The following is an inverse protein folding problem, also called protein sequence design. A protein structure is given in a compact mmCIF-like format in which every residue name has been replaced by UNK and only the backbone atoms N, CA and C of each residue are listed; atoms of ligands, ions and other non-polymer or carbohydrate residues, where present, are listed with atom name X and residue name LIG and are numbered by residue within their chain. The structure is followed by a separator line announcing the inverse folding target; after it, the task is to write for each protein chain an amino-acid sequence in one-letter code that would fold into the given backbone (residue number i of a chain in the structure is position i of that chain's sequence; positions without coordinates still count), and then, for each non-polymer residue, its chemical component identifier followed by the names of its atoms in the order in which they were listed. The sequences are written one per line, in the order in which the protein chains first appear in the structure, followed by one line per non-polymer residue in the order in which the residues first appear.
data_IF_823314844255
#
_entry.id   IF_823314844255
#
_cell.length_a   1.000
_cell.length_b   1.000
_cell.length_c   1.000
_cell.angle_alpha   90.00
_cell.angle_beta   90.00
_cell.angle_gamma   90.00
#
_symmetry.space_group_name_H-M   'P 1'
#
loop_
_entity.id
_entity.type
_entity.pdbx_description
1 polymer ?
#
# COMPACT_ATOMS: atom_id res chain seq x y z
N UNK A 1 19.17 2.94 -0.81
CA UNK A 1 17.77 2.03 -0.38
C UNK A 1 18.01 2.52 0.76
N UNK A 2 16.37 3.64 1.44
CA UNK A 2 15.73 3.21 2.90
C UNK A 2 15.63 2.02 3.25
N UNK A 3 16.18 1.11 3.48
CA UNK A 3 15.71 -0.29 4.42
C UNK A 3 14.73 -0.01 5.91
N UNK A 4 14.96 1.20 6.41
CA UNK A 4 14.41 2.12 7.33
C UNK A 4 12.81 1.86 7.25
N UNK A 5 12.01 2.09 6.28
CA UNK A 5 10.76 2.20 6.30
C UNK A 5 10.08 1.32 6.34
N UNK A 6 10.90 -0.27 6.05
CA UNK A 6 9.89 -1.09 6.07
C UNK A 6 9.54 -1.88 7.40
N UNK A 7 10.13 -1.66 8.40
CA UNK A 7 9.41 -2.25 9.41
C UNK A 7 8.85 -1.65 10.88
N UNK A 8 8.54 -0.25 9.74
CA UNK A 8 7.79 0.71 10.24
C UNK A 8 6.71 1.30 9.89
N UNK A 9 6.36 1.42 8.23
CA UNK A 9 5.52 0.79 7.47
C UNK A 9 4.68 -0.29 8.15
N UNK A 10 5.19 -1.69 8.12
CA UNK A 10 4.71 -2.87 8.64
C UNK A 10 3.91 -2.68 10.63
N UNK A 11 4.46 -1.61 11.21
CA UNK A 11 4.01 -1.51 12.77
C UNK A 11 2.88 -0.87 12.06
N UNK A 12 2.95 0.39 11.87
CA UNK A 12 1.29 1.45 11.43
C UNK A 12 0.24 0.50 11.05
N UNK A 13 0.62 -0.15 10.20
CA UNK A 13 -0.59 -1.15 9.75
C UNK A 13 -1.07 -2.05 10.57
N UNK A 14 0.19 -2.53 11.44
CA UNK A 14 -0.32 -3.53 12.37
C UNK A 14 -1.35 -2.73 13.27
N UNK A 15 -1.07 -1.84 13.87
CA UNK A 15 -1.68 -0.75 14.44
C UNK A 15 -3.25 -0.66 14.24
N UNK A 16 -3.18 -0.21 12.60
CA UNK A 16 -4.53 -0.01 12.58
C UNK A 16 -5.06 -1.16 12.36
N UNK A 17 -4.62 -2.37 12.08
CA UNK A 17 -5.58 -3.39 11.72
C UNK A 17 -5.75 -4.36 13.23
N UNK A 18 -5.31 -3.68 14.30
CA UNK A 18 -5.72 -4.21 15.81
C UNK A 18 -6.88 -4.07 16.28
N UNK A 19 -7.84 -4.79 16.44
CA UNK A 19 -9.18 -4.46 16.78
C UNK A 19 -9.43 -4.35 18.45
N UNK A 20 -8.77 -4.55 19.15
CA UNK A 20 -8.59 -5.06 20.04
C UNK A 20 -8.12 -4.07 21.02
N UNK A 21 -7.93 -2.78 20.67
CA UNK A 21 -6.75 -1.73 21.34
C UNK A 21 -8.03 -0.41 21.30
N UNK A 22 -8.60 -0.04 22.23
CA UNK A 22 -9.40 1.05 22.52
C UNK A 22 -8.66 1.99 21.98
N UNK A 23 -8.53 3.10 21.10
CA UNK A 23 -8.41 4.07 20.66
C UNK A 23 -7.92 5.07 21.38
N UNK A 24 -8.80 5.05 22.57
CA UNK A 24 -8.21 5.85 23.53
C UNK A 24 -7.30 5.34 25.36
N UNK A 25 -7.09 3.93 24.35
CA UNK A 25 -5.56 3.34 25.49
C UNK A 25 -4.60 4.50 25.45
N UNK A 26 -3.93 4.24 26.34
CA UNK A 26 -2.25 5.10 26.69
C UNK A 26 -1.44 4.05 26.10
N UNK A 27 -1.70 3.23 25.74
CA UNK A 27 -0.44 2.38 25.07
C UNK A 27 -1.09 2.51 23.12
N UNK A 28 -2.01 2.88 22.73
CA UNK A 28 -2.23 3.11 21.30
C UNK A 28 -1.71 4.60 21.48
N UNK A 29 -1.81 5.69 21.88
CA UNK A 29 -1.02 6.83 21.60
C UNK A 29 0.41 6.62 21.81
N UNK A 30 0.94 5.82 23.03
CA UNK A 30 2.78 5.97 23.07
C UNK A 30 2.94 5.19 21.33
N UNK A 31 2.26 3.89 21.23
CA UNK A 31 2.38 3.54 20.29
C UNK A 31 2.34 4.18 19.15
N UNK A 32 1.25 4.98 18.63
CA UNK A 32 1.12 5.78 17.29
C UNK A 32 2.05 6.90 17.33
N UNK A 33 2.54 7.33 18.62
CA UNK A 33 3.77 8.83 18.81
C UNK A 33 5.20 8.59 18.29
N UNK A 34 5.81 7.51 18.80
CA UNK A 34 6.60 6.55 18.62
C UNK A 34 6.91 6.49 17.42
N UNK A 35 5.71 5.78 16.63
CA UNK A 35 5.50 5.26 14.94
C UNK A 35 5.29 6.69 14.13
N UNK A 36 4.48 7.34 14.43
CA UNK A 36 4.52 8.71 13.71
C UNK A 36 6.47 9.93 13.51
N UNK A 37 6.21 9.81 14.86
CA UNK A 37 7.25 10.96 14.89
C UNK A 37 8.41 10.40 13.61
N UNK A 38 9.29 9.46 13.71
CA UNK A 38 10.31 8.74 12.72
C UNK A 38 9.72 8.88 11.32
N UNK A 39 8.60 9.24 11.26
CA UNK A 39 8.13 9.21 9.39
C UNK A 39 7.91 10.14 9.16
N UNK A 40 7.28 11.18 9.92
CA UNK A 40 7.69 12.67 9.35
C UNK A 40 8.65 13.50 9.62
N UNK A 41 10.08 13.06 10.61
CA UNK A 41 11.35 13.15 10.45
C UNK A 41 11.97 12.99 8.66
N UNK A 42 11.59 11.65 8.31
CA UNK A 42 11.94 10.56 7.10
C UNK A 42 11.59 11.62 6.39
N UNK A 43 10.21 11.88 6.50
CA UNK A 43 9.34 13.09 5.15
C UNK A 43 10.19 14.35 5.27
N UNK A 44 10.43 14.92 5.91
CA UNK A 44 11.10 16.38 6.07
C UNK A 44 12.56 15.89 5.83
N UNK A 45 13.24 15.02 6.18
CA UNK A 45 14.41 15.15 5.87
C UNK A 45 14.39 15.07 4.09
N UNK A 46 13.89 14.08 3.72
CA UNK A 46 13.53 13.21 2.07
C UNK A 46 13.30 14.53 1.44
N UNK A 47 12.02 15.29 1.84
CA UNK A 47 11.87 17.05 1.24
C UNK A 47 12.57 18.13 1.28
N UNK A 48 13.68 18.11 2.83
CA UNK A 48 14.47 19.45 2.76
C UNK A 48 15.68 18.75 1.55
N UNK A 49 16.19 17.64 1.32
CA UNK A 49 17.07 17.11 0.68
C UNK A 49 16.59 17.01 -0.82
N UNK A 50 15.35 16.77 -1.33
CA UNK A 50 14.52 17.23 -2.65
C UNK A 50 14.65 18.53 -3.26
N UNK A 51 14.73 20.02 -2.57
CA UNK A 51 15.04 21.37 -2.66
C UNK A 51 16.53 21.78 -2.67
N UNK A 52 17.15 21.05 -1.74
CA UNK A 52 19.06 21.36 -1.53
C UNK A 52 19.73 20.25 -3.20
N UNK A 53 19.22 19.31 -3.41
CA UNK A 53 20.21 18.19 -4.10
C UNK A 53 20.08 18.10 -5.60
N UNK A 54 18.85 18.52 -5.91
CA UNK A 54 18.22 18.80 -7.32
C UNK A 54 17.63 17.06 -8.02
N UNK A 55 17.70 17.22 -9.32
CA UNK A 55 17.14 16.57 -10.80
C UNK A 55 17.36 14.98 -10.42
N UNK A 56 19.10 14.68 -9.70
CA UNK A 56 19.92 13.50 -9.73
C UNK A 56 19.40 12.64 -8.42
N UNK A 57 18.74 13.23 -7.65
CA UNK A 57 17.99 12.45 -6.27
C UNK A 57 16.83 12.16 -6.73
N UNK A 58 16.18 13.30 -7.29
CA UNK A 58 14.61 12.99 -7.94
C UNK A 58 14.51 11.78 -8.32
N UNK A 59 15.30 11.64 -8.76
CA UNK A 59 15.56 10.29 -9.98
C UNK A 59 15.94 8.87 -9.31
N UNK A 60 16.46 9.04 -8.31
CA UNK A 60 16.78 7.92 -7.42
C UNK A 60 15.87 7.66 -6.08
N UNK A 61 15.48 8.69 -5.90
CA UNK A 61 14.02 8.43 -4.62
C UNK A 61 12.52 8.24 -5.27
N UNK A 62 11.63 9.10 -6.50
CA UNK A 62 11.25 8.24 -7.26
C UNK A 62 10.77 7.53 -7.80
N UNK A 63 10.99 6.49 -6.61
CA UNK A 63 11.31 4.93 -6.54
C UNK A 63 9.09 4.42 -6.30
N UNK A 64 8.72 4.01 -7.35
CA UNK A 64 7.45 3.14 -6.51
C UNK A 64 7.05 3.18 -5.03
N UNK A 65 8.09 2.25 -4.30
CA UNK A 65 8.13 1.98 -2.88
C UNK A 65 7.88 2.98 -2.00
N UNK A 66 8.43 4.65 -2.50
CA UNK A 66 7.64 5.60 -1.98
C UNK A 66 6.31 6.14 -1.64
N UNK A 67 5.75 5.59 -2.90
CA UNK A 67 4.49 5.66 -2.83
C UNK A 67 3.55 4.90 -1.38
N UNK A 68 4.80 3.53 -0.85
CA UNK A 68 4.56 2.97 0.52
C UNK A 68 4.26 4.38 1.52
N UNK A 69 5.30 5.05 1.50
CA UNK A 69 5.37 6.19 2.32
C UNK A 69 4.51 6.94 2.32
N UNK A 70 3.58 7.46 1.39
CA UNK A 70 2.43 7.99 1.46
C UNK A 70 1.19 7.60 1.88
N UNK A 71 1.32 5.96 1.60
CA UNK A 71 0.18 5.50 2.20
C UNK A 71 -0.11 5.37 3.94
N UNK A 72 1.47 5.51 4.44
CA UNK A 72 1.77 5.06 5.72
C UNK A 72 1.46 6.69 6.25
N UNK A 73 1.24 7.96 5.82
CA UNK A 73 0.94 9.05 6.34
C UNK A 73 -0.25 9.19 6.04
N UNK A 74 -0.92 8.69 5.35
CA UNK A 74 -2.75 8.32 5.44
C UNK A 74 -3.36 7.04 6.73
N UNK A 75 -2.18 6.33 6.48
CA UNK A 75 -2.62 5.65 8.06
C UNK A 75 -2.19 5.96 8.94
N UNK A 76 -1.13 6.68 9.15
CA UNK A 76 -1.26 7.84 10.34
C UNK A 76 -1.87 8.54 10.76
N UNK A 77 -2.62 9.34 9.78
CA UNK A 77 -3.37 10.34 9.69
C UNK A 77 -5.04 9.64 10.13
N UNK A 78 -5.34 8.37 9.76
CA UNK A 78 -6.52 8.21 9.96
C UNK A 78 -6.13 7.43 11.73
N UNK A 79 -5.13 6.99 12.46
CA UNK A 79 -5.25 7.00 13.39
C UNK A 79 -5.22 7.85 14.54
N UNK A 80 -4.89 8.99 14.19
CA UNK A 80 -4.49 10.18 14.38
C UNK A 80 -6.54 10.88 14.58
N UNK A 81 -6.85 10.52 13.75
CA UNK A 81 -8.29 11.07 13.43
C UNK A 81 -9.01 10.51 14.53
N UNK A 82 -8.57 9.10 14.21
CA UNK A 82 -9.60 7.99 15.49
C UNK A 82 -9.56 8.11 17.12
N UNK A 83 -8.10 9.10 17.40
CA UNK A 83 -7.72 9.04 18.67
C UNK A 83 -8.46 10.66 19.38
N UNK A 84 -8.77 11.54 18.00
CA UNK A 84 -9.46 12.66 18.17
C UNK A 84 -8.46 13.62 18.02
N UNK A 85 -7.26 13.24 17.58
CA UNK A 85 -6.33 14.31 17.39
C UNK A 85 -6.40 14.74 16.10
N UNK A 86 -7.32 15.84 16.04
CA UNK A 86 -7.58 16.44 14.66
C UNK A 86 -6.98 17.38 13.81
N UNK A 87 -6.06 18.40 14.26
CA UNK A 87 -4.75 18.80 13.76
C UNK A 87 -3.29 18.08 13.18
N UNK A 88 -3.49 17.04 14.36
CA UNK A 88 -2.31 16.49 13.72
C UNK A 88 -2.89 15.41 12.13
N UNK A 89 -3.87 14.92 12.68
CA UNK A 89 -4.42 14.25 11.28
C UNK A 89 -4.20 14.79 10.09
N UNK A 90 -4.87 16.35 10.21
CA UNK A 90 -4.65 17.06 8.98
C UNK A 90 -3.33 18.04 8.61
N UNK A 91 -2.29 17.54 9.38
CA UNK A 91 -0.80 17.90 9.47
C UNK A 91 -0.14 16.64 8.59
N UNK A 92 -0.67 15.55 9.30
CA UNK A 92 -0.01 13.70 8.39
C UNK A 92 -0.75 13.74 6.90
N UNK A 93 -2.06 14.04 6.99
CA UNK A 93 -2.86 13.89 5.89
C UNK A 93 -2.71 14.92 4.96
N UNK A 94 -2.14 16.25 4.90
CA UNK A 94 -1.52 17.46 4.21
C UNK A 94 -0.02 17.15 3.48
N UNK A 95 0.85 16.58 4.87
CA UNK A 95 2.35 15.70 3.85
C UNK A 95 1.94 14.57 3.01
N UNK A 96 1.18 13.95 3.50
CA UNK A 96 0.68 12.49 2.30
C UNK A 96 0.87 13.36 0.90
N UNK A 97 -0.29 14.73 1.13
CA UNK A 97 -1.32 14.68 -0.08
C UNK A 97 -0.18 15.54 -0.64
N UNK A 98 0.80 15.93 0.12
CA UNK A 98 1.69 16.69 -0.91
C UNK A 98 3.10 16.32 -1.39
N UNK A 99 3.43 14.56 -0.64
CA UNK A 99 4.34 13.72 -1.04
C UNK A 99 3.58 12.95 -2.45
N UNK A 100 2.29 12.58 -2.47
CA UNK A 100 1.46 11.99 -3.63
C UNK A 100 1.78 13.05 -4.49
N UNK A 101 1.29 13.78 -4.74
CA UNK A 101 1.49 15.38 -5.88
C UNK A 101 2.41 15.20 -6.62
N UNK A 102 3.74 15.22 -5.57
CA UNK A 102 4.91 15.24 -6.59
C UNK A 102 5.79 13.91 -6.58
N UNK A 103 5.10 13.04 -6.40
CA UNK A 103 5.18 11.42 -6.88
C UNK A 103 5.03 11.40 -8.16
N UNK A 104 3.14 12.04 -8.08
CA UNK A 104 2.61 11.87 -9.07
C UNK A 104 3.12 12.39 -10.73
N UNK A 105 3.47 13.54 -10.59
CA UNK A 105 4.18 14.14 -11.56
C UNK A 105 5.17 13.13 -11.87
N UNK A 106 6.33 13.39 -11.08
CA UNK A 106 7.73 12.64 -11.51
C UNK A 106 7.58 11.62 -11.75
N UNK A 107 6.87 10.27 -11.28
CA UNK A 107 6.75 9.12 -11.94
C UNK A 107 6.30 9.50 -13.56
N UNK A 108 5.25 9.92 -13.41
CA UNK A 108 4.36 10.43 -14.83
C UNK A 108 5.23 11.00 -15.82
N UNK A 109 5.93 12.03 -15.57
CA UNK A 109 7.54 12.23 -16.70
C UNK A 109 8.51 11.31 -17.01
N UNK A 110 8.56 10.66 -15.95
CA UNK A 110 9.93 9.70 -16.08
C UNK A 110 9.61 8.36 -16.79
N UNK A 111 8.36 7.88 -17.29
CA UNK A 111 7.31 7.07 -18.10
C UNK A 111 7.34 7.38 -19.61
N UNK A 112 7.42 8.45 -19.72
CA UNK A 112 7.13 9.32 -20.79
C UNK A 112 8.79 9.31 -21.82
N UNK A 113 9.89 9.58 -20.47
CA UNK A 113 11.18 9.86 -20.96
C UNK A 113 11.87 8.85 -21.18
N UNK A 114 12.95 8.34 -22.34
CA UNK A 114 13.65 6.88 -22.57
C UNK A 114 14.54 6.38 -21.56
N UNK A 115 14.56 6.51 -20.53
CA UNK A 115 14.73 5.77 -19.18
C UNK A 115 13.71 4.59 -18.69
N UNK A 116 13.60 3.81 -19.90
CA UNK A 116 11.84 3.25 -19.57
C UNK A 116 12.28 2.35 -18.08
N UNK A 117 11.39 2.58 -17.33
CA UNK A 117 11.38 1.70 -15.82
C UNK A 117 11.72 0.32 -15.94
N UNK A 118 13.12 -0.49 -15.19
CA UNK A 118 12.85 -1.62 -15.27
C UNK A 118 11.55 -2.45 -15.26
N UNK A 119 11.63 -3.61 -16.11
CA UNK A 119 10.31 -4.37 -15.80
C UNK A 119 10.09 -4.89 -14.71
N UNK A 120 10.23 -4.80 -13.83
CA UNK A 120 10.59 -4.89 -12.17
C UNK A 120 10.00 -3.74 -11.59
N UNK A 121 9.78 -2.75 -11.84
CA UNK A 121 8.64 -1.57 -11.00
C UNK A 121 7.31 -1.33 -11.81
N UNK A 122 6.84 -2.23 -13.04
CA UNK A 122 5.87 -2.78 -13.10
C UNK A 122 4.44 -2.70 -11.82
N UNK A 123 4.51 -3.82 -10.83
CA UNK A 123 3.75 -3.55 -9.79
C UNK A 123 3.20 -2.25 -8.97
N UNK A 124 4.39 -1.09 -9.09
CA UNK A 124 4.17 -0.12 -8.71
C UNK A 124 2.44 0.75 -9.07
N UNK A 125 2.50 0.37 -10.47
CA UNK A 125 1.22 0.99 -11.17
C UNK A 125 0.13 1.43 -10.46
N UNK A 126 0.01 -0.14 -9.43
CA UNK A 126 -1.48 0.02 -8.74
C UNK A 126 -1.34 0.86 -7.64
N UNK A 127 -0.19 0.91 -6.83
CA UNK A 127 0.18 1.95 -5.88
C UNK A 127 -0.45 3.66 -6.25
N UNK A 128 -0.36 3.97 -7.30
CA UNK A 128 -0.65 5.41 -7.84
C UNK A 128 -2.66 5.54 -7.61
N UNK A 129 -3.08 4.40 -7.74
CA UNK A 129 -4.62 4.52 -7.55
C UNK A 129 -5.30 4.55 -6.05
N UNK A 130 -3.71 3.65 -5.25
CA UNK A 130 -4.16 3.47 -3.83
C UNK A 130 -4.26 4.66 -3.05
N UNK A 131 -3.13 5.66 -3.56
CA UNK A 131 -2.96 6.70 -2.66
C UNK A 131 -4.08 7.36 -2.79
N UNK A 132 -5.16 7.79 -3.78
CA UNK A 132 -6.18 8.58 -3.60
C UNK A 132 -7.18 7.90 -2.78
N UNK A 133 -7.64 6.62 -3.12
CA UNK A 133 -8.53 5.95 -2.22
C UNK A 133 -8.12 6.00 -1.15
N UNK A 134 -6.95 5.67 -0.23
CA UNK A 134 -6.28 5.41 1.10
C UNK A 134 -6.56 7.17 1.70
N UNK A 135 -6.41 8.24 0.78
CA UNK A 135 -6.49 9.44 1.30
C UNK A 135 -8.05 9.45 1.30
N UNK A 136 -8.69 9.44 0.36
CA UNK A 136 -10.38 9.84 0.46
C UNK A 136 -11.02 8.91 1.59
N UNK A 137 -11.17 7.42 2.05
CA UNK A 137 -10.82 6.30 3.06
C UNK A 137 -10.27 7.61 4.70
N UNK A 138 -9.16 7.89 4.31
CA UNK A 138 -8.68 8.89 5.69
C UNK A 138 -9.40 9.61 6.10
N UNK A 139 -9.91 10.78 4.82
CA UNK A 139 -10.28 11.91 4.83
C UNK A 139 -11.96 11.96 5.85
N UNK A 140 -12.42 10.65 5.09
CA UNK A 140 -13.69 10.39 5.90
C UNK A 140 -13.46 10.19 7.25
N UNK A 141 -12.62 9.95 7.62
CA UNK A 141 -12.34 9.39 9.22
C UNK A 141 -11.88 10.34 9.75
N UNK A 142 -11.13 11.87 9.20
CA UNK A 142 -11.09 13.00 9.62
C UNK A 142 -12.41 13.85 9.61
N UNK A 143 -13.19 13.79 8.89
CA UNK A 143 -14.47 14.66 8.76
C UNK A 143 -15.16 14.14 9.61
N UNK A 144 -14.86 13.00 9.94
CA UNK A 144 -16.48 12.49 9.93
C UNK A 144 -17.70 11.97 9.62
N UNK A 145 -17.64 11.94 8.14
CA UNK A 145 -18.04 12.02 7.50
C UNK A 145 -17.84 11.71 5.72
N UNK A 146 -18.74 11.31 5.03
CA UNK A 146 -18.12 11.09 3.57
C UNK A 146 -18.64 12.41 3.06
N UNK A 147 -17.79 13.32 2.71
CA UNK A 147 -18.15 14.56 2.08
C UNK A 147 -17.83 14.85 0.74
N UNK A 148 -18.31 15.71 -0.27
CA UNK A 148 -17.46 16.32 -1.34
C UNK A 148 -15.97 16.15 -1.43
N UNK A 149 -15.09 15.94 -0.68
CA UNK A 149 -13.78 15.76 -0.67
C UNK A 149 -13.34 14.38 -0.86
N UNK A 150 -13.79 13.78 0.36
CA UNK A 150 -13.76 12.19 -0.18
C UNK A 150 -14.39 11.87 -1.48
N UNK A 151 -15.65 12.31 -1.81
CA UNK A 151 -16.03 11.76 -3.37
C UNK A 151 -14.75 12.28 -3.96
N UNK A 152 -14.58 13.49 -4.30
CA UNK A 152 -13.73 13.92 -5.19
C UNK A 152 -12.24 12.80 -5.39
N UNK A 153 -11.69 12.59 -4.19
CA UNK A 153 -10.57 11.85 -4.44
C UNK A 153 -11.04 10.14 -4.94
N UNK A 154 -12.13 9.41 -4.50
CA UNK A 154 -12.30 8.90 -5.07
C UNK A 154 -13.07 8.83 -5.83
N UNK A 155 -13.68 9.49 -6.92
CA UNK A 155 -13.58 9.53 -8.26
C UNK A 155 -12.01 9.33 -8.69
N UNK A 156 -10.90 10.46 -8.34
CA UNK A 156 -9.61 10.32 -9.27
C UNK A 156 -9.14 9.18 -9.07
N UNK A 157 -9.19 8.28 -8.09
CA UNK A 157 -9.07 6.34 -7.53
C UNK A 157 -9.69 6.06 -8.79
N UNK A 158 -10.88 6.23 -8.93
CA UNK A 158 -11.63 5.10 -9.86
C UNK A 158 -11.26 5.53 -11.27
N UNK A 159 -10.44 6.48 -11.60
CA UNK A 159 -10.58 7.23 -13.22
C UNK A 159 -9.26 6.34 -13.39
N UNK A 160 -8.07 6.78 -12.25
CA UNK A 160 -6.97 6.09 -12.45
C UNK A 160 -6.62 4.62 -12.87
N UNK A 161 -7.89 3.66 -11.68
CA UNK A 161 -7.84 2.22 -12.18
C UNK A 161 -8.12 2.00 -13.36
N UNK A 162 -8.93 2.59 -13.59
CA UNK A 162 -10.09 2.10 -15.37
C UNK A 162 -8.87 2.52 -16.34
N UNK A 163 -8.34 3.57 -16.23
CA UNK A 163 -7.00 3.91 -17.16
C UNK A 163 -6.01 3.19 -17.42
N UNK A 164 -5.72 2.18 -16.01
CA UNK A 164 -5.05 1.03 -15.99
C UNK A 164 -5.18 -0.36 -16.37
N UNK A 165 -6.88 -0.59 -15.91
CA UNK A 165 -7.26 -1.48 -16.51
C UNK A 165 -7.25 -1.64 -18.18
N UNK A 166 -7.79 -0.29 -18.67
CA UNK A 166 -7.67 -0.55 -19.87
C UNK A 166 -6.78 -0.51 -20.75
N UNK A 167 -5.74 -0.67 -20.01
CA UNK A 167 -4.02 -0.79 -20.65
C UNK A 167 -3.65 -2.29 -21.02
N UNK A 168 -4.03 -3.61 -21.04
CA UNK A 168 -3.81 -4.82 -20.76
C UNK A 168 -2.70 -5.35 -21.08
N UNK A 169 -1.70 -4.42 -22.44
CA UNK A 169 -0.39 -4.76 -22.44
C UNK A 169 0.34 -4.98 -21.73
N UNK A 170 0.52 -3.77 -20.65
CA UNK A 170 1.15 -3.46 -19.64
C UNK A 170 0.76 -4.75 -18.02
N UNK A 171 -0.57 -5.39 -18.22
CA UNK A 171 -0.80 -6.38 -17.20
C UNK A 171 0.07 -7.76 -17.97
N UNK A 172 -0.15 -7.93 -19.29
CA UNK A 172 0.15 -9.66 -19.53
C UNK A 172 1.82 -9.28 -19.83
N UNK A 173 2.19 -8.28 -19.74
CA UNK A 173 3.95 -8.20 -19.67
C UNK A 173 4.44 -8.31 -18.20
N UNK A 174 3.48 -7.95 -17.29
CA UNK A 174 4.17 -8.00 -15.76
C UNK A 174 3.51 -9.16 -15.56
N UNK A 175 2.58 -10.22 -15.82
CA UNK A 175 2.22 -11.62 -15.16
C UNK A 175 2.85 -12.47 -15.97
N UNK A 176 3.68 -12.53 -16.42
CA UNK A 176 4.82 -13.53 -17.64
C UNK A 176 5.58 -14.19 -16.69
N UNK A 177 5.99 -13.28 -15.70
CA UNK A 177 6.99 -14.43 -14.20
C UNK A 177 6.29 -14.23 -13.23
N UNK A 178 5.71 -15.44 -12.26
CA UNK A 178 5.55 -15.19 -11.24
C UNK A 178 6.60 -14.38 -9.95
N UNK A 179 6.31 -13.44 -9.86
CA UNK A 179 6.95 -12.78 -8.47
C UNK A 179 6.57 -12.82 -7.31
N UNK A 180 6.95 -12.92 -6.26
CA UNK A 180 6.59 -12.69 -4.85
C UNK A 180 5.88 -11.09 -4.79
N UNK A 181 6.45 -10.29 -5.32
CA UNK A 181 5.96 -8.88 -5.24
C UNK A 181 4.21 -8.68 -6.00
N UNK A 182 3.89 -9.99 -6.64
CA UNK A 182 2.66 -9.99 -6.92
C UNK A 182 1.44 -9.66 -6.04
N UNK A 183 1.88 -9.68 -4.43
CA UNK A 183 1.16 -9.67 -3.33
C UNK A 183 1.13 -8.34 -2.84
N UNK A 184 1.59 -7.46 -4.07
CA UNK A 184 1.38 -5.72 -3.77
C UNK A 184 0.35 -5.23 -4.49
N UNK A 185 -0.49 -6.37 -5.18
CA UNK A 185 -1.65 -5.73 -5.51
C UNK A 185 -2.81 -6.05 -5.41
N UNK A 186 -3.12 -6.55 -4.13
CA UNK A 186 -4.03 -6.76 -3.04
C UNK A 186 -4.08 -5.76 -2.14
N UNK A 187 -2.91 -4.76 -1.74
CA UNK A 187 -3.34 -4.22 -0.41
C UNK A 187 -4.08 -3.04 -1.45
N UNK A 188 -3.18 -2.56 -2.74
CA UNK A 188 -4.05 -1.34 -3.63
C UNK A 188 -5.71 -1.60 -3.54
N UNK A 189 -6.12 -2.97 -4.13
CA UNK A 189 -7.33 -3.18 -4.23
C UNK A 189 -8.27 -3.31 -3.29
N UNK A 190 -7.80 -3.90 -2.04
CA UNK A 190 -8.02 -3.92 -0.97
C UNK A 190 -8.76 -2.21 -0.23
N UNK A 191 -7.58 -1.83 -0.44
CA UNK A 191 -8.07 -0.33 -0.12
C UNK A 191 -9.01 0.27 -0.98
N UNK A 192 -9.21 0.35 -2.40
CA UNK A 192 -10.32 1.10 -3.40
C UNK A 192 -11.39 0.24 -2.74
N UNK A 193 -11.37 -1.19 -2.36
CA UNK A 193 -12.99 -1.69 -2.03
C UNK A 193 -13.28 -0.97 -0.90
N UNK A 194 -12.43 -0.75 0.18
CA UNK A 194 -12.96 -0.31 1.17
C UNK A 194 -13.46 1.74 1.13
N UNK A 195 -13.03 2.33 -0.31
CA UNK A 195 -13.52 3.28 -0.10
C UNK A 195 -14.45 3.09 -0.63
N UNK A 196 -14.96 2.02 -1.50
CA UNK A 196 -16.18 2.07 -2.54
C UNK A 196 -17.56 1.66 -1.47
N UNK A 197 -16.92 0.42 -0.31
CA UNK A 197 -17.84 0.73 0.83
C UNK A 197 -18.31 1.83 1.36
N UNK A 198 -17.58 2.72 1.72
CA UNK A 198 -18.12 3.95 2.37
C UNK A 198 -19.14 5.07 1.20
N UNK A 199 -18.57 4.89 -0.04
CA UNK A 199 -19.10 5.37 -0.82
C UNK A 199 -20.58 4.70 -0.83
N UNK A 200 -20.74 3.79 -1.00
CA UNK A 200 -22.48 2.70 -1.20
C UNK A 200 -22.75 3.33 0.29
N UNK A 201 -22.32 3.14 1.29
CA UNK A 201 -23.04 3.07 2.44
C UNK A 201 -23.57 5.08 2.39
N UNK A 202 -22.93 6.03 1.51
CA UNK A 202 -23.10 7.14 1.51
C UNK A 202 -24.38 7.53 0.78
N UNK A 203 -23.67 7.21 -0.77
CA UNK A 203 -25.48 7.71 -1.66
C UNK A 203 -25.96 6.75 -1.58
N UNK A 204 -25.89 5.54 -0.96
CA UNK A 204 -27.30 4.58 -1.11
C UNK A 204 -28.00 4.39 -2.42
N UNK A 205 -27.28 4.05 -3.51
CA UNK A 205 -27.89 4.30 -5.11
C UNK A 205 -27.43 2.55 -4.95
N UNK A 206 -28.93 1.65 -6.05
CA UNK A 206 -28.15 0.79 -6.79
C UNK A 206 -26.57 0.58 -7.68
N UNK A 207 -26.68 1.75 -8.32
CA UNK A 207 -25.32 2.09 -9.03
C UNK A 207 -24.06 2.33 -8.25
N UNK A 208 -24.09 2.35 -6.69
CA UNK A 208 -23.27 2.89 -5.65
C UNK A 208 -22.59 1.16 -5.35
N UNK A 209 -24.13 0.80 -4.89
CA UNK A 209 -24.11 -0.91 -4.19
C UNK A 209 -23.33 -1.95 -5.34
N UNK A 210 -23.78 -1.69 -6.91
CA UNK A 210 -23.07 -2.66 -7.87
C UNK A 210 -21.72 -2.46 -7.94
N UNK A 211 -20.77 -0.97 -7.87
CA UNK A 211 -19.90 -0.71 -7.98
C UNK A 211 -18.93 -0.88 -6.91
N UNK A 212 -19.28 -1.32 -5.66
CA UNK A 212 -18.83 -1.78 -4.32
C UNK A 212 -18.56 -3.35 -4.33
N UNK A 213 -19.53 -4.13 -4.91
CA UNK A 213 -19.90 -5.44 -4.90
C UNK A 213 -18.59 -5.88 -6.13
N UNK A 214 -19.19 -5.05 -6.90
CA UNK A 214 -17.80 -5.40 -8.16
C UNK A 214 -16.35 -5.37 -7.91
N UNK A 215 -16.20 -4.20 -7.30
CA UNK A 215 -14.65 -3.68 -6.31
C UNK A 215 -14.12 -4.80 -5.28
N UNK A 216 -15.26 -5.32 -4.19
CA UNK A 216 -14.55 -6.66 -3.53
C UNK A 216 -14.83 -7.68 -4.09
N UNK A 217 -15.77 -7.73 -4.64
CA UNK A 217 -15.71 -9.23 -5.50
C UNK A 217 -14.15 -9.61 -6.08
N UNK A 218 -14.21 -8.30 -7.10
CA UNK A 218 -12.82 -8.58 -7.86
C UNK A 218 -11.05 -8.27 -7.12
N UNK A 219 -11.46 -8.04 -5.62
CA UNK A 219 -10.37 -7.82 -4.57
C UNK A 219 -10.34 -9.10 -4.28
N UNK A 220 -11.56 -10.22 -3.39
CA UNK A 220 -11.29 -11.12 -3.13
C UNK A 220 -10.80 -12.17 -3.54
N UNK A 221 -11.37 -12.15 -5.24
CA UNK A 221 -10.67 -12.66 -6.40
C UNK A 221 -9.17 -12.77 -6.40
N UNK A 222 -8.68 -11.96 -6.07
CA UNK A 222 -7.34 -11.59 -6.43
C UNK A 222 -7.01 -12.30 -5.70
N UNK A 223 -7.34 -11.79 -4.11
CA UNK A 223 -6.35 -11.87 -3.24
C UNK A 223 -6.40 -13.85 -2.84
N UNK A 224 -7.44 -14.19 -3.48
CA UNK A 224 -7.33 -15.48 -3.08
C UNK A 224 -6.32 -16.76 -4.23
N UNK A 225 -6.78 -16.03 -5.35
CA UNK A 225 -5.58 -16.66 -6.27
C UNK A 225 -4.51 -16.26 -6.17
N UNK A 226 -3.88 -15.06 -5.42
CA UNK A 226 -2.53 -14.89 -5.20
C UNK A 226 -2.28 -15.94 -3.70
N UNK A 227 -2.99 -16.26 -2.72
CA UNK A 227 -2.75 -16.98 -2.10
C UNK A 227 -3.06 -18.56 -1.97
N UNK A 228 -3.55 -19.61 -2.82
CA UNK A 228 -3.60 -20.50 -3.75
C UNK A 228 -2.37 -20.74 -4.75
N UNK A 229 -2.04 -19.75 -4.93
CA UNK A 229 -0.75 -19.82 -6.09
C UNK A 229 0.61 -19.95 -5.18
N UNK A 230 0.68 -18.83 -4.57
CA UNK A 230 1.34 -18.38 -3.35
C UNK A 230 2.00 -20.19 -2.52
N UNK A 231 0.89 -20.84 -2.00
CA UNK A 231 0.59 -21.57 -1.21
C UNK A 231 0.95 -23.46 -2.25
N UNK A 232 1.02 -23.14 -3.55
CA UNK A 232 1.37 -24.60 -4.59
C UNK A 232 2.40 -24.23 -4.69
N UNK A 233 3.36 -22.75 -4.72
CA UNK A 233 4.74 -22.56 -5.33
C UNK A 233 5.36 -22.87 -3.48
N UNK A 234 4.88 -22.74 -2.70
CA UNK A 234 5.91 -23.32 -1.32
C UNK A 234 5.58 -24.94 -0.95
N UNK A 235 4.87 -25.48 -1.66
CA UNK A 235 4.60 -26.92 -1.69
C UNK A 235 5.48 -27.62 -2.40
N UNK A 236 5.87 -26.75 -3.91
CA UNK A 236 6.48 -27.39 -4.88
C UNK A 236 7.65 -27.34 -4.74
N UNK A 237 8.09 -26.44 -3.30
CA UNK A 237 9.68 -26.14 -3.39
C UNK A 237 9.53 -26.89 -1.73
N UNK A 238 8.99 -27.64 -1.41
CA UNK A 238 9.22 -28.79 -0.38
C UNK A 238 9.27 -30.09 -1.02
N UNK A 239 10.11 -30.19 -2.01
CA UNK A 239 10.42 -31.63 -2.52
C UNK A 239 11.39 -32.46 -0.86
N UNK A 240 10.65 -33.17 -0.74
CA UNK A 240 11.14 -34.17 0.37
C UNK A 240 12.86 -34.61 -0.25
N UNK A 241 13.50 -34.28 0.77
CA UNK A 241 14.72 -34.34 0.91
C UNK A 241 15.52 -33.77 2.21
N UNK A 242 15.28 -34.87 3.04
CA UNK A 242 16.04 -35.04 3.89
C UNK A 242 17.42 -35.75 3.58
N UNK A 243 18.63 -35.73 3.43
CA UNK A 243 19.51 -36.26 3.55
C UNK A 243 19.90 -36.61 4.98
N UNK A 244 19.15 -36.01 6.18
CA UNK A 244 19.79 -36.69 7.60
C UNK A 244 19.31 -38.01 7.78
N UNK A 245 18.52 -38.75 7.65
CA UNK A 245 18.28 -39.79 8.28
C UNK A 245 18.66 -41.15 7.63
N UNK A 246 19.33 -41.37 6.90
CA UNK A 246 20.26 -42.59 6.02
C UNK A 246 21.81 -42.78 6.11
N UNK A 247 22.22 -42.02 7.51
CA UNK A 247 23.55 -42.28 7.61
C UNK A 247 23.85 -42.96 9.43
N UNK A 248 22.61 -43.11 10.19
CA UNK A 248 22.75 -43.83 11.28
C UNK A 248 22.55 -45.60 11.44
N UNK A 249 22.66 -46.36 10.36
CA UNK A 249 22.66 -47.66 10.33
C UNK A 249 23.72 -48.54 9.55
N UNK A 250 25.30 -48.07 9.74
CA UNK A 250 26.00 -48.64 9.03
C UNK A 250 27.76 -48.72 10.47
N UNK A 251 26.94 -48.58 11.39
CA UNK A 251 27.72 -48.54 12.19
C UNK A 251 27.84 -49.69 13.29
N UNK A 252 27.43 -50.50 13.52
CA UNK A 252 27.01 -51.87 14.89
C UNK A 252 26.65 -52.99 14.17
N UNK A 253 28.09 -53.40 13.15
CA UNK A 253 28.46 -54.40 13.26
C UNK A 253 29.41 -54.82 13.72
N UNK A 254 29.96 -55.05 14.65
CA UNK A 254 31.20 -55.93 15.43
C UNK A 254 32.30 -56.29 14.93
N UNK A 255 32.89 -55.78 15.53
CA UNK A 255 34.56 -56.46 16.13
C UNK A 255 34.19 -56.69 17.57
#
# INVERSE_FOLDING_TARGET
MNYLFAPWISCLLLLQSTPFLDPHSPPFIVLWLVFSLPVIALDVKIYGQWFTKGRKFLSVVANPTSLLSVLTNFAGARAAAKMGWKESAVCMFSLGMAHYLVLFVTLYQRLQGSNALPAMLRPAFFLFFAAPSMASFTWASISGSFDISCKMLFYLSLFLFASLVSRPTLFKRSMRKFNLAWWTFSLPLSIMALAATEYAQEVKGPISNVLMLCLCVVSSLVTLALLVYSVLNTVQLLPFHDPFLSSTSSSMDSC
#
